data_IF_846436431408
#
_entry.id   IF_846436431408
#
_cell.length_a   1.000
_cell.length_b   1.000
_cell.length_c   1.000
_cell.angle_alpha   90.00
_cell.angle_beta   90.00
_cell.angle_gamma   90.00
#
_symmetry.space_group_name_H-M   'P 1'
#
loop_
_entity.id
_entity.type
_entity.pdbx_description
1 polymer ?
#
# COMPACT_ATOMS: atom_id res chain seq x y z
N UNK A 1 -4.24 21.45 -1.71
CA UNK A 1 -5.36 21.38 -0.17
C UNK A 1 -6.77 20.31 -0.80
N UNK A 2 -7.23 19.59 -0.45
CA UNK A 2 -8.55 18.70 -0.67
C UNK A 2 -9.31 19.70 0.35
N UNK A 3 -10.56 19.78 0.04
CA UNK A 3 -11.46 20.86 0.72
C UNK A 3 -12.43 18.85 0.97
N UNK A 4 -12.23 18.66 2.72
CA UNK A 4 -12.91 17.46 3.15
C UNK A 4 -14.50 17.62 3.44
N UNK A 5 -15.09 18.89 3.65
CA UNK A 5 -16.14 19.21 4.03
C UNK A 5 -16.07 19.58 5.13
N UNK A 6 -17.48 20.38 5.89
CA UNK A 6 -17.51 21.28 6.72
C UNK A 6 -17.77 20.24 8.12
N UNK A 7 -17.96 18.73 8.32
CA UNK A 7 -18.13 18.48 9.72
C UNK A 7 -16.77 17.25 9.79
N UNK A 8 -16.87 17.81 11.53
CA UNK A 8 -16.24 17.13 12.65
C UNK A 8 -15.62 15.56 11.83
N UNK A 9 -14.12 16.12 11.46
CA UNK A 9 -13.68 14.17 11.28
C UNK A 9 -13.75 13.73 10.05
N UNK A 10 -14.39 14.67 9.27
CA UNK A 10 -14.38 14.09 7.69
C UNK A 10 -12.78 13.76 7.20
N UNK A 11 -11.96 15.17 7.64
CA UNK A 11 -10.53 14.84 6.94
C UNK A 11 -10.08 13.89 7.49
N UNK A 12 -10.21 13.06 8.55
CA UNK A 12 -10.22 11.27 9.35
C UNK A 12 -10.84 10.43 8.07
N UNK A 13 -12.33 10.67 7.90
CA UNK A 13 -12.78 9.82 6.90
C UNK A 13 -11.80 9.78 5.80
N UNK A 14 -11.71 11.00 5.06
CA UNK A 14 -10.70 10.94 3.55
C UNK A 14 -9.62 10.35 3.66
N UNK A 15 -8.87 10.46 4.72
CA UNK A 15 -7.67 10.01 5.11
C UNK A 15 -8.04 8.31 5.25
N UNK A 16 -8.56 7.94 5.98
CA UNK A 16 -8.98 6.27 6.00
C UNK A 16 -9.43 5.51 4.85
N UNK A 17 -10.25 6.33 3.93
CA UNK A 17 -10.28 6.27 2.32
C UNK A 17 -9.22 5.64 1.64
N UNK A 18 -8.01 6.84 1.91
CA UNK A 18 -6.87 7.00 1.20
C UNK A 18 -5.91 5.74 1.54
N UNK A 19 -5.87 5.51 2.93
CA UNK A 19 -5.05 4.86 3.32
C UNK A 19 -5.45 3.29 2.99
N UNK A 20 -6.69 3.37 2.64
CA UNK A 20 -7.07 1.35 2.08
C UNK A 20 -6.76 1.36 0.96
N UNK A 21 -6.62 2.15 0.13
CA UNK A 21 -6.65 2.19 -1.41
C UNK A 21 -4.54 2.23 -1.34
N UNK A 22 -4.19 3.31 -0.81
CA UNK A 22 -2.41 3.40 -0.79
C UNK A 22 -1.56 1.50 -0.38
N UNK A 23 -2.62 1.26 0.74
CA UNK A 23 -2.26 -0.26 1.77
C UNK A 23 -2.58 -1.33 0.70
N UNK A 24 -3.66 -1.24 -0.34
CA UNK A 24 -4.15 -2.64 -1.16
C UNK A 24 -3.04 -2.11 -2.47
N UNK A 25 -3.04 -1.06 -2.60
CA UNK A 25 -1.93 -0.89 -3.81
C UNK A 25 -0.73 -1.01 -3.91
N UNK A 26 -0.04 -1.06 -2.27
CA UNK A 26 1.91 -1.25 -1.90
C UNK A 26 1.63 -2.86 -2.02
N UNK A 27 0.86 -3.93 -1.52
CA UNK A 27 0.90 -4.81 -1.55
C UNK A 27 0.82 -5.32 -3.00
N UNK A 28 -0.14 -5.14 -3.59
CA UNK A 28 -0.89 -5.24 -4.95
C UNK A 28 0.83 -5.01 -6.36
N UNK A 29 1.15 -4.26 -5.87
CA UNK A 29 2.64 -3.65 -6.19
C UNK A 29 3.63 -4.86 -6.38
N UNK A 30 3.72 -4.72 -5.22
CA UNK A 30 4.64 -6.17 -4.26
C UNK A 30 5.11 -7.52 -5.07
N UNK A 31 3.25 -7.95 -5.11
CA UNK A 31 3.05 -8.75 -5.73
C UNK A 31 2.98 -9.44 -7.25
N UNK A 32 2.55 -7.88 -7.97
CA UNK A 32 3.34 -8.05 -9.33
C UNK A 32 4.58 -7.69 -9.73
N UNK A 33 5.04 -7.36 -9.22
CA UNK A 33 6.87 -7.20 -9.34
C UNK A 33 7.68 -8.64 -9.17
N UNK A 34 6.66 -9.17 -7.80
CA UNK A 34 7.39 -10.69 -7.81
C UNK A 34 7.07 -11.96 -8.46
N UNK A 35 5.82 -11.29 -8.92
CA UNK A 35 4.97 -12.46 -10.25
C UNK A 35 6.32 -12.00 -11.39
N UNK A 36 6.37 -10.93 -11.52
CA UNK A 36 7.16 -10.38 -13.19
C UNK A 36 8.57 -11.50 -13.14
N UNK A 37 9.43 -11.23 -11.93
CA UNK A 37 10.69 -11.91 -11.51
C UNK A 37 10.96 -13.14 -11.29
N UNK A 38 9.66 -13.96 -11.09
CA UNK A 38 9.49 -15.63 -10.97
C UNK A 38 9.10 -15.99 -12.85
N UNK A 39 8.35 -15.15 -13.19
CA UNK A 39 7.95 -15.65 -14.67
C UNK A 39 8.99 -14.91 -15.55
N UNK A 40 10.31 -15.37 -15.16
CA UNK A 40 11.59 -14.21 -16.02
C UNK A 40 12.05 -12.98 -16.80
N UNK A 41 11.07 -12.02 -16.45
CA UNK A 41 10.88 -10.99 -17.04
C UNK A 41 11.57 -10.04 -16.17
N UNK A 42 12.02 -8.78 -17.24
CA UNK A 42 12.89 -7.76 -16.90
C UNK A 42 11.56 -6.71 -15.59
N UNK A 43 12.27 -7.12 -14.41
CA UNK A 43 11.13 -6.72 -13.66
C UNK A 43 11.10 -4.78 -13.86
N UNK A 44 12.05 -4.00 -14.90
CA UNK A 44 12.06 -2.40 -14.53
C UNK A 44 11.35 -2.38 -16.17
N UNK A 45 11.67 -3.13 -16.86
CA UNK A 45 10.68 -3.09 -18.32
C UNK A 45 9.72 -3.47 -18.14
N UNK A 46 9.01 -4.18 -16.93
CA UNK A 46 7.59 -4.37 -16.33
C UNK A 46 7.00 -3.36 -15.78
N UNK A 47 7.68 -2.83 -14.82
CA UNK A 47 7.20 -1.57 -13.64
C UNK A 47 6.47 -0.40 -15.12
N UNK A 48 8.07 0.12 -15.85
CA UNK A 48 7.76 1.14 -17.06
C UNK A 48 6.55 1.16 -17.81
N UNK A 49 6.15 -0.44 -18.29
CA UNK A 49 4.91 -0.81 -18.84
C UNK A 49 3.71 -0.69 -17.82
N UNK A 50 4.13 -1.04 -16.61
CA UNK A 50 2.48 -1.24 -15.90
C UNK A 50 1.94 0.04 -15.39
N UNK A 51 2.85 0.63 -15.35
CA UNK A 51 2.95 2.84 -14.97
C UNK A 51 2.07 2.98 -15.79
N UNK A 52 2.31 2.66 -17.73
CA UNK A 52 2.29 2.92 -18.43
C UNK A 52 0.52 3.09 -18.86
N UNK A 53 -0.11 1.84 -18.45
CA UNK A 53 -1.36 1.17 -18.73
C UNK A 53 -2.48 1.32 -17.15
N UNK A 54 -3.26 0.35 -17.25
CA UNK A 54 -4.47 0.14 -16.47
C UNK A 54 -4.16 -0.39 -15.22
N UNK A 55 -3.45 -1.21 -15.29
CA UNK A 55 -2.51 -1.58 -13.89
C UNK A 55 -1.73 -0.30 -13.00
N UNK A 56 -1.89 0.51 -13.22
CA UNK A 56 -1.77 1.92 -12.76
C UNK A 56 -2.03 2.49 -11.42
N UNK A 57 -0.99 2.11 -10.39
CA UNK A 57 -1.14 3.66 -9.53
C UNK A 57 0.01 4.44 -9.36
N UNK A 58 -0.49 5.17 -8.27
CA UNK A 58 0.30 6.08 -7.32
C UNK A 58 1.43 5.70 -6.87
N UNK A 59 0.95 4.62 -6.01
CA UNK A 59 1.97 3.79 -5.36
C UNK A 59 3.05 2.80 -6.36
N UNK A 60 2.27 1.91 -7.58
CA UNK A 60 3.04 1.50 -8.24
C UNK A 60 4.21 2.26 -8.70
N UNK A 61 4.01 3.27 -8.89
CA UNK A 61 4.87 4.10 -9.80
C UNK A 61 5.68 4.98 -9.00
N UNK A 62 5.07 5.34 -7.53
CA UNK A 62 6.55 5.93 -6.48
C UNK A 62 7.29 4.94 -5.84
N UNK A 63 6.74 3.82 -5.37
CA UNK A 63 7.61 2.79 -4.71
C UNK A 63 7.59 1.75 -5.32
N UNK A 64 7.22 1.26 -6.54
CA UNK A 64 7.92 0.51 -7.79
C UNK A 64 9.77 0.14 -7.58
N UNK A 65 10.15 1.37 -8.23
CA UNK A 65 11.25 1.63 -8.32
C UNK A 65 12.12 1.01 -7.24
N UNK A 66 11.72 1.51 -5.78
CA UNK A 66 12.20 1.17 -4.63
C UNK A 66 12.27 -0.35 -4.03
N UNK A 67 11.04 -0.90 -4.54
CA UNK A 67 10.97 -2.42 -4.76
C UNK A 67 12.16 -2.89 -4.98
N UNK A 68 12.41 -2.54 -6.25
CA UNK A 68 13.35 -3.17 -7.37
C UNK A 68 14.72 -2.95 -6.73
N UNK A 69 14.89 -1.98 -6.00
CA UNK A 69 16.22 -1.43 -5.49
C UNK A 69 16.49 -1.89 -4.03
N UNK A 70 15.69 -2.50 -3.41
CA UNK A 70 15.71 -3.69 -2.66
C UNK A 70 15.68 -3.07 -1.34
N UNK A 71 16.35 -3.60 -0.26
CA UNK A 71 16.63 -3.10 1.27
C UNK A 71 17.16 -2.28 1.14
N UNK A 72 18.11 -1.70 0.56
CA UNK A 72 19.07 -0.25 0.46
C UNK A 72 18.13 0.88 -0.36
N UNK A 73 17.47 0.53 -0.34
CA UNK A 73 16.55 1.66 -0.90
C UNK A 73 16.53 2.93 0.12
N UNK A 74 16.16 4.23 -0.03
CA UNK A 74 15.90 4.84 0.89
C UNK A 74 14.40 4.78 1.49
N UNK A 75 14.37 4.66 2.66
CA UNK A 75 12.81 4.89 3.29
C UNK A 75 12.19 5.78 3.25
N UNK A 76 10.88 5.63 1.98
CA UNK A 76 9.73 6.83 2.28
C UNK A 76 8.74 7.20 3.29
N UNK A 77 8.23 5.92 3.04
CA UNK A 77 7.26 5.91 4.19
C UNK A 77 7.53 4.12 5.44
N UNK A 78 7.90 3.89 6.27
CA UNK A 78 7.99 2.45 6.75
C UNK A 78 6.61 1.63 6.89
N UNK A 79 6.84 0.90 6.77
CA UNK A 79 6.26 -0.52 6.96
C UNK A 79 5.00 -0.80 8.27
N UNK A 80 5.74 -0.06 9.64
CA UNK A 80 5.21 0.35 10.63
C UNK A 80 4.09 1.17 10.34
N UNK A 81 4.22 1.85 9.60
CA UNK A 81 3.24 3.35 9.50
C UNK A 81 1.83 2.71 8.90
N UNK A 82 1.75 1.80 8.11
CA UNK A 82 1.32 0.90 7.31
C UNK A 82 0.38 -0.28 8.26
N UNK A 83 0.92 -0.60 9.58
CA UNK A 83 0.46 -1.70 10.29
C UNK A 83 -0.72 -0.77 11.05
N UNK A 84 -0.31 0.38 11.63
CA UNK A 84 -0.99 1.30 12.43
C UNK A 84 -2.55 1.82 11.28
N UNK A 85 -1.77 2.05 10.01
CA UNK A 85 -2.92 2.29 9.44
C UNK A 85 -3.83 1.98 8.92
N UNK A 86 -3.53 0.54 8.93
CA UNK A 86 -4.09 -0.92 8.48
C UNK A 86 -5.43 -0.73 9.53
N UNK A 87 -4.88 -1.18 11.12
CA UNK A 87 -5.61 -0.94 12.18
C UNK A 87 -6.49 -0.04 12.28
N UNK A 88 -6.42 1.43 11.83
CA UNK A 88 -7.10 2.24 12.02
C UNK A 88 -8.41 2.13 11.08
N UNK A 89 -8.18 1.57 9.97
CA UNK A 89 -9.25 1.57 8.39
C UNK A 89 -9.81 0.32 9.13
N UNK A 90 -9.36 -0.42 9.92
CA UNK A 90 -10.06 -1.87 9.88
C UNK A 90 -11.22 -1.53 11.27
N UNK A 91 -10.62 -0.68 12.36
CA UNK A 91 -11.73 -0.49 13.41
C UNK A 91 -12.62 0.14 12.86
N UNK A 92 -12.19 1.34 12.58
CA UNK A 92 -13.53 2.03 11.63
C UNK A 92 -14.67 1.64 10.80
N UNK A 93 -14.27 -0.14 10.23
CA UNK A 93 -15.26 -0.53 9.61
C UNK A 93 -15.92 -1.29 9.97
N UNK A 94 -15.26 -1.58 11.76
CA UNK A 94 -15.82 -2.47 11.88
C UNK A 94 -17.00 -1.34 12.47
N UNK A 95 -16.61 -0.45 12.80
CA UNK A 95 -17.90 0.43 13.73
C UNK A 95 -18.46 0.61 13.24
N UNK A 96 -18.99 0.83 11.83
CA UNK A 96 -19.68 0.76 10.43
C UNK A 96 -19.96 -0.68 10.30
N UNK A 97 -19.81 -1.66 10.58
CA UNK A 97 -20.49 -2.83 10.34
C UNK A 97 -19.66 -3.30 8.42
N UNK A 98 -18.99 -2.59 8.49
CA UNK A 98 -18.60 -3.00 7.14
C UNK A 98 -17.81 -3.92 6.65
N UNK A 99 -17.89 -4.49 6.01
CA UNK A 99 -16.93 -5.91 5.71
C UNK A 99 -16.08 -5.33 4.03
N UNK A 100 -14.64 -5.01 4.35
CA UNK A 100 -13.79 -4.33 3.77
C UNK A 100 -12.51 -5.59 3.42
N UNK A 101 -12.95 -6.67 1.95
CA UNK A 101 -12.14 -8.23 1.88
C UNK A 101 -10.83 -7.79 1.53
N UNK A 102 -10.36 -6.79 0.92
CA UNK A 102 -8.97 -6.73 0.45
C UNK A 102 -8.21 -6.26 1.84
N UNK A 103 -8.71 -5.56 2.69
CA UNK A 103 -8.15 -4.30 3.78
C UNK A 103 -7.19 -5.73 4.93
N UNK A 104 -8.08 -6.87 5.63
CA UNK A 104 -7.56 -7.60 5.86
C UNK A 104 -5.82 -8.89 5.34
N UNK A 105 -6.30 -8.57 3.83
CA UNK A 105 -4.84 -9.49 3.77
C UNK A 105 -4.05 -8.69 3.50
N UNK A 106 -4.48 -7.12 3.29
CA UNK A 106 -3.18 -6.06 3.17
C UNK A 106 -2.63 -6.00 4.52
N UNK A 107 -3.14 -5.71 5.46
CA UNK A 107 -3.11 -5.98 6.86
C UNK A 107 -1.97 -7.26 7.27
N UNK A 108 -2.28 -7.90 7.00
CA UNK A 108 -1.59 -9.17 7.33
C UNK A 108 -0.43 -8.96 6.60
N UNK A 109 0.24 -8.43 5.23
CA UNK A 109 1.26 -8.38 4.43
C UNK A 109 2.02 -7.60 5.23
N UNK A 110 1.31 -6.40 5.63
CA UNK A 110 2.68 -5.54 6.86
C UNK A 110 2.79 -6.06 7.78
N UNK A 111 2.25 -6.61 8.92
CA UNK A 111 2.35 -7.15 9.99
C UNK A 111 3.16 -8.26 9.76
N UNK A 112 3.35 -9.36 8.69
CA UNK A 112 4.09 -9.73 8.76
C UNK A 112 5.56 -9.58 8.40
N UNK A 113 5.67 -8.20 7.51
CA UNK A 113 6.97 -7.57 7.26
C UNK A 113 7.36 -7.23 8.50
N UNK A 114 6.83 -6.38 9.16
CA UNK A 114 7.32 -5.56 10.48
C UNK A 114 7.60 -6.78 11.50
N UNK A 115 6.95 -8.50 11.17
CA UNK A 115 7.48 -9.44 12.38
C UNK A 115 9.05 -10.02 11.23
N UNK A 116 9.21 -9.59 10.70
CA UNK A 116 10.37 -9.76 9.61
C UNK A 116 11.78 -8.88 10.30
N UNK A 117 11.55 -7.83 11.27
CA UNK A 117 12.25 -6.90 11.64
C UNK A 117 12.27 -5.48 10.62
N UNK A 118 11.31 -5.63 9.46
CA UNK A 118 11.37 -4.86 8.36
C UNK A 118 10.48 -3.20 8.61
N UNK A 119 9.84 -3.08 10.20
CA UNK A 119 8.90 -2.29 10.62
C UNK A 119 9.52 -0.98 10.37
N UNK A 120 10.56 -0.11 10.45
CA UNK A 120 11.64 1.12 9.62
C UNK A 120 11.90 1.17 8.17
N UNK A 121 11.24 0.11 7.35
CA UNK A 121 11.36 -0.20 5.67
C UNK A 121 10.46 0.59 5.38
#
# INVERSE_FOLDING_TARGET
IIDCGERLGDGQAYKAVNQLLCSVHIVAAAEALSLAGRLGLDEESVLAAMTAGAGQSWMLADRGPRMLAGLDAPVASAVGIFVKDTTLVADLAADLDIDLALLPVAARRFAAAAELGLARR
#
